data_IF_176870525685
#
_entry.id   IF_176870525685
#
_cell.length_a   1.000
_cell.length_b   1.000
_cell.length_c   1.000
_cell.angle_alpha   90.00
_cell.angle_beta   90.00
_cell.angle_gamma   90.00
#
_symmetry.space_group_name_H-M   'P 1'
#
loop_
_entity.id
_entity.type
_entity.pdbx_description
1 polymer ?
#
# COMPACT_ATOMS: atom_id res chain seq x y z
N UNK A 1 1.56 -25.62 -3.99
CA UNK A 1 3.06 -25.05 -4.59
C UNK A 1 3.76 -25.73 -6.22
N UNK A 2 3.19 -25.56 -7.35
CA UNK A 2 3.44 -26.05 -8.42
C UNK A 2 4.52 -25.18 -8.26
N UNK A 3 5.94 -25.93 -8.52
CA UNK A 3 7.37 -25.49 -8.99
C UNK A 3 7.71 -24.92 -10.51
N UNK A 4 6.37 -24.30 -11.22
CA UNK A 4 6.88 -23.95 -12.30
C UNK A 4 7.47 -22.35 -11.70
N UNK A 5 8.60 -22.22 -12.83
CA UNK A 5 10.05 -21.76 -11.78
C UNK A 5 9.54 -20.30 -10.67
N UNK A 6 9.66 -19.48 -10.09
CA UNK A 6 10.10 -18.41 -10.06
C UNK A 6 9.89 -17.52 -10.73
N UNK A 7 10.33 -17.44 -11.72
CA UNK A 7 10.86 -17.06 -12.84
C UNK A 7 9.19 -16.62 -14.03
N UNK A 8 8.40 -17.45 -13.63
CA UNK A 8 6.96 -17.27 -14.41
C UNK A 8 6.45 -16.76 -13.07
N UNK A 9 6.36 -16.88 -12.25
CA UNK A 9 5.57 -16.21 -10.92
C UNK A 9 5.96 -14.37 -10.88
N UNK A 10 7.60 -14.37 -10.94
CA UNK A 10 8.33 -12.96 -11.40
C UNK A 10 7.84 -12.38 -12.65
N UNK A 11 7.71 -12.78 -13.87
CA UNK A 11 7.47 -12.64 -14.88
C UNK A 11 5.45 -11.74 -15.35
N UNK A 12 4.81 -12.82 -14.18
CA UNK A 12 3.09 -12.78 -14.09
C UNK A 12 3.29 -11.55 -13.36
N UNK A 13 3.82 -10.99 -12.01
CA UNK A 13 3.51 -10.12 -11.63
C UNK A 13 4.40 -9.35 -11.71
N UNK A 14 5.69 -9.57 -12.60
CA UNK A 14 6.11 -8.07 -13.13
C UNK A 14 4.59 -7.05 -14.55
N UNK A 15 4.05 -8.49 -15.25
CA UNK A 15 3.51 -7.54 -16.21
C UNK A 15 1.82 -6.88 -15.07
N UNK A 16 1.35 -8.00 -14.83
CA UNK A 16 0.40 -7.24 -13.33
C UNK A 16 0.80 -5.61 -12.82
N UNK A 17 2.19 -5.72 -12.69
CA UNK A 17 2.82 -4.65 -11.93
C UNK A 17 2.75 -3.44 -12.88
N UNK A 18 3.16 -3.61 -14.41
CA UNK A 18 2.56 -3.09 -15.49
C UNK A 18 1.58 -2.35 -15.88
N UNK A 19 0.12 -3.47 -15.27
CA UNK A 19 -1.31 -2.55 -15.93
C UNK A 19 -1.25 -1.84 -14.89
N UNK A 20 -0.98 -2.40 -13.70
CA UNK A 20 -1.37 -0.87 -12.42
C UNK A 20 -0.62 -0.29 -12.35
N UNK A 21 0.96 0.12 -12.74
CA UNK A 21 1.28 1.31 -12.68
C UNK A 21 0.85 2.20 -13.76
N UNK A 22 0.19 1.62 -14.97
CA UNK A 22 -0.57 2.56 -15.83
C UNK A 22 -2.31 2.78 -15.36
N UNK A 23 -2.75 2.67 -14.23
CA UNK A 23 -4.38 3.00 -14.48
C UNK A 23 -4.73 3.74 -14.34
N UNK A 24 -3.93 5.09 -14.02
CA UNK A 24 -3.55 6.34 -13.94
C UNK A 24 -4.09 6.58 -15.37
N UNK A 25 -3.41 6.28 -16.09
CA UNK A 25 -3.61 6.25 -17.78
C UNK A 25 -4.74 5.75 -18.57
N UNK A 26 -5.17 4.58 -17.84
CA UNK A 26 -6.66 3.80 -18.58
C UNK A 26 -7.62 4.04 -18.37
N UNK A 27 -8.39 3.98 -19.15
CA UNK A 27 -9.88 3.78 -18.74
C UNK A 27 -9.70 2.33 -17.95
N UNK A 28 -10.52 2.61 -17.46
CA UNK A 28 -11.14 0.81 -17.00
C UNK A 28 -11.63 0.15 -17.52
N UNK A 29 -12.53 -0.06 -18.80
CA UNK A 29 -12.41 -1.24 -19.78
C UNK A 29 -10.86 -1.31 -20.46
N UNK A 30 -9.67 -0.55 -20.74
CA UNK A 30 -8.38 -0.49 -21.21
C UNK A 30 -8.16 -0.88 -20.01
N UNK A 31 -7.81 -0.72 -18.93
CA UNK A 31 -7.45 -1.56 -17.61
C UNK A 31 -7.93 -3.19 -17.96
N UNK A 32 -9.27 -3.10 -17.81
CA UNK A 32 -9.37 -4.82 -17.66
C UNK A 32 -9.14 -5.53 -18.84
N UNK A 33 -8.73 -4.99 -20.32
CA UNK A 33 -8.69 -5.28 -21.20
C UNK A 33 -7.03 -5.63 -21.00
N UNK A 34 -6.56 -4.92 -20.30
CA UNK A 34 -4.73 -5.58 -20.20
C UNK A 34 -4.94 -6.69 -19.34
N UNK A 35 -5.53 -6.72 -18.07
CA UNK A 35 -5.69 -7.43 -17.54
C UNK A 35 -6.18 -8.76 -17.95
N UNK A 36 -7.53 -9.38 -18.64
CA UNK A 36 -7.37 -9.96 -19.66
C UNK A 36 -6.59 -10.69 -20.52
N UNK A 37 -5.83 -9.60 -20.96
CA UNK A 37 -4.32 -9.98 -22.17
C UNK A 37 -3.67 -10.87 -21.51
N UNK A 38 -3.40 -10.30 -19.83
CA UNK A 38 -2.11 -11.38 -19.38
C UNK A 38 -2.87 -12.46 -18.79
N UNK A 39 -4.09 -12.57 -18.10
CA UNK A 39 -4.69 -13.31 -18.46
C UNK A 39 -4.89 -14.51 -19.13
N UNK A 40 -4.97 -14.37 -20.68
CA UNK A 40 -4.73 -14.73 -21.57
C UNK A 40 -3.38 -15.64 -22.17
N UNK A 41 -2.46 -14.78 -21.60
CA UNK A 41 -1.26 -14.95 -22.09
C UNK A 41 -0.67 -16.45 -20.95
N UNK A 42 -0.98 -15.89 -19.78
CA UNK A 42 -0.52 -16.58 -18.64
C UNK A 42 -1.18 -17.78 -18.31
N UNK A 43 -2.71 -18.09 -18.67
CA UNK A 43 -3.21 -19.41 -18.69
C UNK A 43 -2.80 -20.24 -20.24
N UNK A 44 -2.43 -19.69 -21.23
CA UNK A 44 -1.55 -20.58 -22.03
C UNK A 44 -0.74 -20.70 -21.29
N UNK A 45 0.64 -20.09 -20.52
CA UNK A 45 1.92 -20.21 -20.35
C UNK A 45 1.59 -21.83 -19.14
N UNK A 46 0.83 -21.84 -18.16
CA UNK A 46 0.00 -22.47 -17.09
C UNK A 46 -0.08 -24.07 -17.80
N UNK A 47 -0.96 -24.30 -19.28
CA UNK A 47 -0.95 -25.05 -19.82
C UNK A 47 -2.08 -26.02 -19.57
N UNK A 48 -1.84 -26.97 -19.06
CA UNK A 48 -2.62 -27.66 -18.09
C UNK A 48 -2.86 -28.49 -17.22
N UNK A 49 -2.04 -26.99 -16.37
CA UNK A 49 -2.17 -26.75 -14.93
C UNK A 49 -3.16 -26.48 -14.42
N UNK A 50 -4.41 -27.19 -14.06
CA UNK A 50 -5.65 -26.35 -13.43
C UNK A 50 -5.53 -25.94 -12.28
N UNK A 51 -4.44 -25.93 -11.51
CA UNK A 51 -3.97 -24.92 -10.50
C UNK A 51 -3.74 -23.95 -10.61
N UNK A 52 -2.72 -24.10 -11.35
CA UNK A 52 -2.26 -22.18 -11.70
C UNK A 52 -2.88 -21.54 -12.68
N UNK A 53 -4.09 -22.40 -13.43
CA UNK A 53 -4.77 -21.51 -14.37
C UNK A 53 -6.10 -20.72 -13.55
N UNK A 54 -6.27 -21.65 -12.38
CA UNK A 54 -7.00 -20.68 -11.70
C UNK A 54 -6.67 -19.98 -10.66
N UNK A 55 -5.45 -20.05 -10.55
CA UNK A 55 -4.73 -18.84 -9.38
C UNK A 55 -4.05 -17.45 -10.34
N UNK A 56 -3.74 -17.71 -11.85
CA UNK A 56 -3.95 -17.00 -12.37
C UNK A 56 -5.18 -15.84 -12.55
N UNK A 57 -6.18 -16.99 -13.13
CA UNK A 57 -7.82 -15.95 -13.06
C UNK A 57 -7.93 -15.11 -11.51
N UNK A 58 -8.18 -15.77 -10.68
CA UNK A 58 -8.60 -15.71 -9.86
C UNK A 58 -7.64 -13.73 -9.28
N UNK A 59 -6.63 -14.15 -9.35
CA UNK A 59 -5.53 -13.05 -9.36
C UNK A 59 -5.82 -11.95 -10.42
N UNK A 60 -6.32 -11.97 -11.46
CA UNK A 60 -6.72 -11.46 -12.70
C UNK A 60 -8.11 -10.29 -12.30
N UNK A 61 -8.86 -11.51 -11.85
CA UNK A 61 -10.36 -10.96 -11.49
C UNK A 61 -10.49 -9.98 -10.33
N UNK A 62 -9.42 -10.43 -9.63
CA UNK A 62 -8.77 -9.71 -8.03
C UNK A 62 -8.79 -8.17 -8.81
N UNK A 63 -7.62 -7.65 -9.39
CA UNK A 63 -7.17 -6.81 -9.72
C UNK A 63 -8.16 -6.18 -10.80
N UNK A 64 -9.21 -6.70 -11.60
CA UNK A 64 -10.03 -5.72 -12.25
C UNK A 64 -11.10 -4.88 -11.22
N UNK A 65 -11.57 -6.29 -10.35
CA UNK A 65 -12.14 -5.53 -9.23
C UNK A 65 -11.80 -4.16 -8.66
N UNK A 66 -10.85 -4.69 -8.12
CA UNK A 66 -9.52 -3.16 -7.58
C UNK A 66 -9.73 -1.85 -8.40
N UNK A 67 -9.31 -2.32 -9.55
CA UNK A 67 -9.57 -1.03 -10.63
C UNK A 67 -10.95 -0.64 -10.94
N UNK A 68 -12.02 -1.63 -10.76
CA UNK A 68 -12.86 -0.85 -11.04
C UNK A 68 -13.82 -0.13 -9.72
N UNK A 69 -13.25 -0.35 -8.49
CA UNK A 69 -13.57 -0.08 -7.27
C UNK A 69 -12.81 1.84 -7.81
N UNK A 70 -11.74 2.06 -8.13
CA UNK A 70 -10.66 2.68 -8.21
C UNK A 70 -11.56 4.20 -9.12
N UNK A 71 -11.70 3.20 -10.37
CA UNK A 71 -12.66 3.94 -10.90
C UNK A 71 -13.85 4.45 -11.06
N UNK A 72 -14.39 4.17 -9.94
CA UNK A 72 -15.98 4.23 -9.39
C UNK A 72 -16.73 3.60 -10.11
N UNK A 73 -16.88 2.87 -10.76
CA UNK A 73 -17.48 1.87 -11.63
C UNK A 73 -18.91 1.79 -11.09
N UNK A 74 -19.99 1.91 -12.19
CA UNK A 74 -21.75 1.58 -11.60
C UNK A 74 -21.52 0.05 -11.23
N UNK A 75 -22.36 -0.06 -9.59
CA UNK A 75 -22.43 -1.23 -9.21
C UNK A 75 -22.89 -2.25 -10.25
N UNK A 76 -23.54 -2.40 -11.34
CA UNK A 76 -23.68 -3.11 -12.21
C UNK A 76 -22.21 -3.95 -12.56
N UNK A 77 -21.10 -3.38 -13.02
CA UNK A 77 -20.03 -3.65 -13.60
C UNK A 77 -19.45 -4.58 -12.17
N UNK A 78 -19.46 -3.34 -11.42
CA UNK A 78 -18.79 -4.55 -10.02
C UNK A 78 -19.07 -5.30 -9.70
N UNK A 79 -20.37 -5.54 -9.60
CA UNK A 79 -21.43 -7.05 -9.24
C UNK A 79 -20.88 -8.24 -10.06
N UNK A 80 -20.92 -7.53 -11.16
CA UNK A 80 -20.65 -9.10 -12.56
C UNK A 80 -19.06 -9.61 -12.28
N UNK A 81 -18.26 -8.24 -11.86
CA UNK A 81 -17.06 -8.55 -11.38
C UNK A 81 -16.77 -9.84 -10.11
N UNK A 82 -17.49 -9.41 -9.42
CA UNK A 82 -17.61 -9.79 -8.09
C UNK A 82 -17.94 -10.96 -8.02
N UNK A 83 -18.90 -11.72 -8.66
CA UNK A 83 -19.87 -12.93 -8.90
C UNK A 83 -18.81 -13.53 -9.40
N UNK A 84 -18.07 -12.89 -10.46
CA UNK A 84 -16.97 -14.06 -11.33
C UNK A 84 -15.62 -14.35 -10.20
N UNK A 85 -15.57 -13.10 -9.57
CA UNK A 85 -14.28 -13.48 -8.40
C UNK A 85 -14.98 -14.95 -7.55
N UNK A 86 -16.13 -14.52 -7.47
CA UNK A 86 -16.89 -15.63 -5.99
C UNK A 86 -16.79 -17.04 -6.49
N UNK A 87 -17.15 -17.09 -8.06
CA UNK A 87 -17.16 -18.21 -9.05
C UNK A 87 -16.04 -18.32 -8.85
N UNK A 88 -14.84 -18.28 -9.25
CA UNK A 88 -13.36 -18.40 -9.20
C UNK A 88 -12.82 -18.91 -7.50
N UNK A 89 -13.65 -18.38 -6.67
CA UNK A 89 -13.14 -18.99 -5.28
C UNK A 89 -11.74 -17.55 -4.60
N UNK A 90 -11.36 -17.68 -3.61
CA UNK A 90 -10.44 -17.17 -2.98
C UNK A 90 -9.28 -18.31 -2.87
N UNK A 91 -8.25 -17.56 -2.85
CA UNK A 91 -6.44 -18.12 -2.98
C UNK A 91 -6.57 -18.21 -1.37
N UNK A 92 -6.96 -17.79 -1.08
CA UNK A 92 -6.48 -17.54 0.86
C UNK A 92 -7.84 -16.82 1.95
N UNK A 93 -7.88 -16.74 3.24
CA UNK A 93 -9.05 -15.76 3.82
C UNK A 93 -8.45 -13.82 3.81
N UNK A 94 -7.20 -13.93 3.87
CA UNK A 94 -6.94 -12.63 3.44
C UNK A 94 -7.37 -12.27 2.27
N UNK A 95 -6.89 -12.62 0.97
CA UNK A 95 -7.54 -12.37 -0.42
C UNK A 95 -9.06 -12.01 -0.31
N UNK A 96 -9.89 -13.22 0.08
CA UNK A 96 -11.15 -12.94 0.10
C UNK A 96 -11.79 -12.02 1.21
N UNK A 97 -11.12 -11.55 2.34
CA UNK A 97 -11.67 -10.23 3.33
C UNK A 97 -11.06 -8.97 2.29
N UNK A 98 -10.36 -9.11 1.91
CA UNK A 98 -9.90 -7.78 0.94
C UNK A 98 -10.62 -7.26 -0.05
N UNK A 99 -11.21 -8.04 -1.07
CA UNK A 99 -11.84 -7.86 -2.06
C UNK A 99 -13.54 -7.94 -1.66
N UNK A 100 -13.61 -8.71 -0.44
CA UNK A 100 -15.22 -8.36 0.04
C UNK A 100 -15.05 -7.05 0.69
N UNK A 101 -14.06 -6.37 1.05
CA UNK A 101 -14.35 -5.11 1.85
C UNK A 101 -14.13 -4.10 0.38
N UNK A 102 -13.60 -3.87 -0.76
CA UNK A 102 -13.44 -3.54 -1.89
C UNK A 102 -14.96 -3.57 -2.35
N UNK A 103 -15.93 -4.54 -2.80
CA UNK A 103 -16.82 -4.89 -3.13
C UNK A 103 -17.59 -4.00 -2.28
N UNK A 104 -17.79 -4.20 -1.13
CA UNK A 104 -18.56 -3.65 0.06
C UNK A 104 -18.25 -1.98 -0.48
N UNK A 105 -17.44 -1.46 -0.63
CA UNK A 105 -16.94 -0.19 -0.49
C UNK A 105 -17.73 0.21 -1.92
N UNK A 106 -17.52 -0.68 -3.27
CA UNK A 106 -18.31 0.06 -4.61
C UNK A 106 -19.67 0.02 -4.10
N UNK A 107 -19.83 -1.02 -3.44
CA UNK A 107 -22.05 -0.85 -3.13
C UNK A 107 -22.25 0.42 -2.73
N UNK A 108 -21.37 0.59 -1.31
CA UNK A 108 -21.41 2.03 -0.43
C UNK A 108 -21.30 3.23 -1.35
N UNK A 109 -21.06 3.51 -2.69
CA UNK A 109 -20.71 4.31 -3.51
C UNK A 109 -21.40 4.70 -4.38
N UNK A 110 -22.00 3.36 -4.57
CA UNK A 110 -23.74 3.10 -5.39
C UNK A 110 -24.74 3.29 -4.82
N UNK A 111 -24.58 3.22 -3.57
CA UNK A 111 -25.93 3.54 -2.59
C UNK A 111 -26.44 2.35 -2.25
N UNK A 112 -25.75 1.07 -2.52
CA UNK A 112 -26.11 0.08 -2.90
C UNK A 112 -26.01 -0.82 -1.58
N UNK A 113 -26.20 0.10 -0.60
CA UNK A 113 -25.78 -0.66 0.75
C UNK A 113 -26.23 -1.94 1.46
N UNK A 114 -27.38 -2.62 0.97
CA UNK A 114 -27.60 -3.91 1.29
C UNK A 114 -27.25 -4.54 0.87
N UNK A 115 -26.66 -4.55 -0.58
CA UNK A 115 -25.60 -5.74 -1.39
C UNK A 115 -24.26 -5.58 -0.46
N UNK A 116 -23.43 -4.39 -0.07
CA UNK A 116 -22.43 -4.35 0.83
C UNK A 116 -22.67 -5.21 1.92
N UNK A 117 -23.64 -4.84 2.78
CA UNK A 117 -24.16 -5.66 4.21
C UNK A 117 -24.03 -7.04 3.96
N UNK A 118 -24.81 -7.50 3.01
CA UNK A 118 -25.11 -8.85 2.99
C UNK A 118 -24.12 -9.99 2.23
N UNK A 119 -22.63 -9.35 1.98
CA UNK A 119 -21.58 -9.62 1.65
C UNK A 119 -20.60 -9.56 3.19
N UNK A 120 -20.62 -8.42 3.81
CA UNK A 120 -20.05 -8.01 4.82
C UNK A 120 -20.33 -8.88 5.83
N UNK A 121 -21.20 -9.09 6.66
CA UNK A 121 -21.66 -9.96 7.58
C UNK A 121 -21.20 -11.75 7.52
N UNK A 122 -21.65 -12.42 6.31
CA UNK A 122 -20.82 -13.75 6.51
C UNK A 122 -19.35 -13.62 6.89
N UNK A 123 -18.27 -12.44 6.34
CA UNK A 123 -17.36 -12.89 6.40
C UNK A 123 -16.82 -11.93 7.80
N UNK A 124 -17.68 -11.60 8.30
CA UNK A 124 -17.63 -10.89 9.85
C UNK A 124 -17.64 -12.32 10.63
N UNK A 125 -18.42 -12.56 10.62
CA UNK A 125 -18.93 -13.90 11.58
C UNK A 125 -17.96 -15.02 10.92
N UNK A 126 -17.71 -15.42 10.29
CA UNK A 126 -16.28 -16.11 9.91
C UNK A 126 -15.39 -16.24 10.59
N UNK A 127 -14.83 -14.69 10.46
CA UNK A 127 -13.91 -14.13 10.82
C UNK A 127 -13.58 -14.02 12.22
N UNK A 128 -14.82 -14.14 12.76
CA UNK A 128 -14.83 -14.11 14.52
C UNK A 128 -14.93 -15.14 15.28
N UNK A 129 -15.36 -16.31 14.38
CA UNK A 129 -15.35 -17.66 14.64
C UNK A 129 -14.31 -18.10 14.26
N UNK A 130 -13.55 -17.74 13.41
CA UNK A 130 -11.80 -18.21 13.62
C UNK A 130 -11.40 -17.81 14.14
N UNK A 131 -11.41 -16.19 15.01
CA UNK A 131 -10.44 -15.76 15.25
C UNK A 131 -10.40 -16.74 16.99
N UNK A 132 -11.54 -17.16 17.22
CA UNK A 132 -12.11 -17.79 18.26
C UNK A 132 -11.19 -19.30 18.65
N UNK A 133 -11.08 -20.03 17.64
CA UNK A 133 -10.40 -21.23 17.41
C UNK A 133 -9.10 -21.03 17.09
N UNK A 134 -8.49 -20.16 16.39
CA UNK A 134 -7.37 -20.21 15.80
C UNK A 134 -5.59 -19.91 16.83
N UNK A 135 -5.22 -20.47 16.62
CA UNK A 135 -3.96 -21.05 17.72
C UNK A 135 -2.82 -20.05 16.89
N UNK A 136 -3.10 -18.60 17.24
CA UNK A 136 -2.23 -17.40 16.39
C UNK A 136 -1.18 -17.13 17.14
N UNK A 137 -0.18 -16.49 17.17
CA UNK A 137 0.44 -15.91 17.76
C UNK A 137 -0.10 -14.51 18.05
N UNK A 138 0.37 -13.83 19.28
CA UNK A 138 -0.30 -12.31 19.84
C UNK A 138 -0.36 -11.47 18.28
N UNK A 139 1.26 -11.54 17.40
CA UNK A 139 1.28 -10.50 16.92
C UNK A 139 -0.04 -10.45 15.46
N UNK A 140 -0.11 -11.81 14.81
CA UNK A 140 -1.00 -12.51 13.74
C UNK A 140 -2.48 -12.00 14.40
N UNK A 141 -2.73 -12.52 15.64
CA UNK A 141 -4.12 -12.38 16.33
C UNK A 141 -4.22 -10.63 16.20
N UNK A 142 -3.41 -9.88 16.38
CA UNK A 142 -3.65 -8.32 16.80
C UNK A 142 -4.11 -7.92 15.38
N UNK A 143 -3.17 -8.33 14.35
CA UNK A 143 -3.60 -7.90 12.68
C UNK A 143 -4.85 -8.35 12.07
N UNK A 144 -5.45 -9.85 12.78
CA UNK A 144 -6.22 -9.88 11.96
C UNK A 144 -7.90 -8.86 12.90
N UNK A 145 -7.77 -9.13 14.39
CA UNK A 145 -8.63 -8.17 14.95
C UNK A 145 -8.66 -6.55 14.27
N UNK A 146 -7.60 -6.21 13.88
CA UNK A 146 -7.60 -4.85 13.17
C UNK A 146 -8.32 -4.84 12.33
N UNK A 147 -8.29 -6.09 11.28
CA UNK A 147 -8.85 -6.27 10.38
C UNK A 147 -10.46 -6.42 10.33
N UNK A 148 -10.92 -7.51 11.62
CA UNK A 148 -12.21 -7.63 11.69
C UNK A 148 -12.75 -6.16 11.80
N UNK A 149 -11.96 -5.70 12.74
CA UNK A 149 -12.51 -3.78 13.37
C UNK A 149 -12.71 -3.28 11.73
N UNK A 150 -12.00 -3.02 11.25
CA UNK A 150 -12.51 -2.25 9.86
C UNK A 150 -13.43 -2.81 8.89
N UNK A 151 -13.43 -4.37 8.63
CA UNK A 151 -14.87 -4.83 7.92
C UNK A 151 -15.90 -4.50 8.80
N UNK A 152 -16.64 -4.80 10.03
CA UNK A 152 -17.20 -4.05 11.04
C UNK A 152 -17.70 -2.49 10.91
N UNK A 153 -16.37 -2.05 10.84
CA UNK A 153 -16.53 -0.55 10.17
C UNK A 153 -17.36 -0.11 9.10
N UNK A 154 -16.92 -0.97 8.06
CA UNK A 154 -17.74 -0.56 6.91
C UNK A 154 -19.18 -1.04 6.94
N UNK A 155 -19.43 -2.08 7.54
CA UNK A 155 -20.45 -2.56 7.73
C UNK A 155 -21.64 -1.79 8.56
N UNK A 156 -21.12 -1.36 9.86
CA UNK A 156 -21.82 0.05 10.26
C UNK A 156 -22.12 1.32 9.37
N UNK A 157 -20.93 1.82 9.04
CA UNK A 157 -20.91 2.77 7.79
C UNK A 157 -22.31 2.88 6.88
N UNK A 158 -22.59 1.05 6.36
CA UNK A 158 -23.09 0.62 5.21
C UNK A 158 -24.95 0.90 6.03
N UNK A 159 -24.80 0.28 7.24
CA UNK A 159 -26.25 0.69 8.26
C UNK A 159 -26.80 1.98 8.46
N UNK A 160 -25.57 2.73 8.15
CA UNK A 160 -25.94 4.16 8.66
C UNK A 160 -26.52 4.96 7.38
N UNK A 161 -26.14 4.30 6.18
CA UNK A 161 -26.49 4.95 4.88
C UNK A 161 -25.93 6.00 4.37
N UNK A 162 -24.29 6.16 5.00
CA UNK A 162 -23.16 7.09 4.53
C UNK A 162 -22.57 6.30 3.45
N UNK A 163 -22.87 7.43 2.22
CA UNK A 163 -22.07 7.43 1.42
C UNK A 163 -20.66 7.34 1.74
N UNK A 164 -19.57 6.90 1.76
CA UNK A 164 -17.96 7.48 1.49
C UNK A 164 -18.10 8.20 0.18
N UNK A 165 -17.89 9.36 0.04
CA UNK A 165 -16.84 10.17 -0.59
C UNK A 165 -15.55 9.44 -0.60
N UNK A 166 -15.24 8.87 -1.44
CA UNK A 166 -13.68 9.11 -1.79
C UNK A 166 -13.44 10.18 -1.65
N UNK A 167 -12.53 10.47 -1.13
CA UNK A 167 -12.08 11.65 -1.33
C UNK A 167 -11.01 11.59 -2.54
N UNK A 168 -11.72 12.50 -3.63
CA UNK A 168 -11.21 11.86 -4.75
C UNK A 168 -9.71 11.99 -4.79
N UNK A 169 -8.98 10.97 -5.30
CA UNK A 169 -7.29 11.68 -6.32
C UNK A 169 -7.24 12.45 -6.65
N UNK A 170 -7.87 13.64 -5.62
CA UNK A 170 -8.10 15.00 -6.52
C UNK A 170 -7.23 15.64 -7.55
N UNK A 171 -6.36 14.94 -8.07
CA UNK A 171 -5.59 15.23 -8.78
C UNK A 171 -4.98 13.58 -9.61
N UNK A 172 -5.84 13.77 -10.50
CA UNK A 172 -5.33 12.77 -11.83
C UNK A 172 -3.19 13.12 -11.54
N UNK A 173 -3.07 12.39 -11.54
CA UNK A 173 -1.21 12.60 -11.91
C UNK A 173 -0.91 12.90 -13.16
N UNK A 174 -0.12 14.15 -13.23
CA UNK A 174 0.12 14.37 -14.52
C UNK A 174 0.99 13.18 -15.06
N UNK A 175 1.31 13.04 -16.62
CA UNK A 175 1.76 12.24 -17.36
C UNK A 175 3.58 12.09 -16.98
N UNK A 176 3.94 13.10 -16.32
CA UNK A 176 5.38 13.63 -15.57
C UNK A 176 5.06 12.97 -14.64
N UNK A 177 4.65 13.10 -13.40
CA UNK A 177 4.71 12.47 -12.35
C UNK A 177 4.02 11.02 -12.63
N UNK A 178 3.30 10.03 -13.04
CA UNK A 178 3.31 9.01 -13.41
C UNK A 178 4.49 8.05 -14.36
N UNK A 179 5.20 8.93 -15.06
CA UNK A 179 6.69 9.01 -15.83
C UNK A 179 8.13 8.65 -14.44
N UNK A 180 7.58 9.78 -13.94
CA UNK A 180 8.69 9.80 -12.17
C UNK A 180 8.23 8.47 -11.77
N UNK A 181 7.16 8.64 -11.61
CA UNK A 181 6.47 7.16 -10.77
C UNK A 181 6.98 5.77 -11.22
N UNK A 182 6.97 5.64 -12.48
CA UNK A 182 6.81 4.77 -13.12
C UNK A 182 8.88 4.28 -12.86
N UNK A 183 9.96 5.50 -13.39
CA UNK A 183 10.97 5.00 -13.20
C UNK A 183 11.35 4.93 -11.52
N UNK A 184 11.11 5.71 -10.43
CA UNK A 184 11.14 5.25 -9.42
C UNK A 184 11.34 3.72 -8.86
N UNK A 185 9.78 3.59 -9.32
CA UNK A 185 9.36 2.24 -8.75
C UNK A 185 10.19 0.76 -9.90
N UNK A 186 10.60 1.77 -11.22
CA UNK A 186 11.61 0.43 -11.75
C UNK A 186 12.90 0.52 -10.95
N UNK A 187 13.55 1.21 -10.50
CA UNK A 187 14.84 1.12 -9.70
C UNK A 187 14.34 0.24 -8.55
N UNK A 188 13.59 0.76 -7.59
CA UNK A 188 13.11 -0.31 -6.33
C UNK A 188 12.78 -1.31 -6.42
N UNK A 189 12.03 -1.89 -7.67
CA UNK A 189 12.14 -3.23 -8.34
C UNK A 189 13.18 -3.88 -8.43
N UNK A 190 14.21 -3.45 -9.28
CA UNK A 190 15.76 -3.65 -9.52
C UNK A 190 16.28 -3.91 -8.37
N UNK A 191 16.47 -3.23 -7.43
CA UNK A 191 16.74 -3.20 -6.15
C UNK A 191 16.58 -4.53 -4.93
N UNK A 192 14.91 -4.79 -4.96
CA UNK A 192 14.66 -5.56 -4.64
C UNK A 192 14.78 -7.46 -4.93
N UNK A 193 15.03 -6.82 -6.38
CA UNK A 193 15.35 -8.43 -6.45
C UNK A 193 16.96 -8.48 -7.21
N UNK A 194 17.90 -7.54 -6.37
CA UNK A 194 19.21 -8.08 -6.10
C UNK A 194 20.08 -7.56 -7.28
N UNK A 195 19.02 -6.71 -8.45
CA UNK A 195 19.84 -6.25 -9.65
C UNK A 195 20.59 -5.32 -9.18
N UNK A 196 20.61 -4.47 -8.67
CA UNK A 196 21.01 -3.17 -7.91
C UNK A 196 21.71 -3.21 -6.79
N UNK A 197 23.26 -2.97 -6.67
CA UNK A 197 23.16 -2.43 -5.20
C UNK A 197 23.02 -1.49 -4.64
N UNK A 198 23.23 -0.69 -3.62
CA UNK A 198 22.67 0.67 -2.96
C UNK A 198 23.14 1.77 -3.59
N UNK A 199 24.81 1.46 -3.81
CA UNK A 199 24.93 2.54 -4.99
C UNK A 199 24.69 2.43 -5.74
N UNK A 200 24.34 1.71 -6.36
CA UNK A 200 23.87 1.26 -7.91
C UNK A 200 22.47 2.14 -8.07
N UNK A 201 21.98 1.99 -7.30
CA UNK A 201 20.12 2.55 -7.14
C UNK A 201 20.37 4.08 -6.68
N UNK A 202 21.01 4.58 -6.18
CA UNK A 202 21.34 5.96 -5.26
C UNK A 202 21.64 6.62 -6.88
N UNK A 203 22.70 6.01 -7.59
CA UNK A 203 22.82 6.31 -8.85
C UNK A 203 21.93 6.78 -9.81
N UNK A 204 21.23 5.83 -10.34
CA UNK A 204 20.15 5.53 -10.92
C UNK A 204 19.03 6.75 -10.40
N UNK A 205 18.66 6.68 -9.04
CA UNK A 205 17.87 7.68 -8.69
C UNK A 205 18.49 9.03 -8.68
N UNK A 206 18.93 9.63 -8.74
CA UNK A 206 20.29 10.93 -8.81
C UNK A 206 20.15 10.94 -10.31
N UNK A 207 20.23 10.39 -11.42
CA UNK A 207 19.78 10.51 -12.57
C UNK A 207 18.55 10.67 -13.01
N UNK A 208 17.53 9.78 -12.57
CA UNK A 208 16.02 10.69 -12.31
C UNK A 208 15.95 11.58 -12.03
N UNK A 209 15.90 11.73 -11.03
CA UNK A 209 16.12 13.46 -10.52
C UNK A 209 16.77 14.75 -11.23
N UNK A 210 17.72 14.76 -11.58
CA UNK A 210 18.31 15.30 -12.50
C UNK A 210 17.83 15.61 -14.00
N UNK A 211 17.35 14.47 -14.47
CA UNK A 211 16.21 14.39 -15.25
C UNK A 211 15.00 15.08 -15.44
N UNK A 212 14.12 14.56 -14.77
CA UNK A 212 12.94 15.11 -13.87
C UNK A 212 12.79 16.97 -13.43
N UNK A 213 14.34 17.05 -12.88
CA UNK A 213 14.48 18.54 -12.21
C UNK A 213 14.41 19.62 -13.92
N UNK A 214 15.37 19.24 -14.92
CA UNK A 214 15.76 20.31 -15.92
C UNK A 214 14.50 20.46 -16.83
N UNK A 215 13.41 19.62 -16.70
CA UNK A 215 12.23 19.90 -17.68
C UNK A 215 11.25 20.58 -16.37
N UNK A 216 10.82 21.14 -15.31
CA UNK A 216 10.32 21.29 -14.77
C UNK A 216 9.90 22.61 -14.25
N UNK A 217 8.86 23.54 -13.49
CA UNK A 217 8.37 24.32 -12.41
C UNK A 217 8.41 24.42 -11.10
N UNK A 218 8.44 22.76 -11.04
CA UNK A 218 8.66 22.24 -9.55
C UNK A 218 9.60 21.60 -9.32
N UNK A 219 10.86 21.56 -9.60
CA UNK A 219 11.75 21.27 -8.80
C UNK A 219 12.03 20.33 -7.42
N UNK A 220 11.53 21.03 -6.55
CA UNK A 220 11.81 20.93 -5.50
C UNK A 220 10.69 19.73 -4.79
N UNK A 221 9.65 19.34 -5.41
CA UNK A 221 8.92 18.21 -4.74
C UNK A 221 9.37 17.04 -5.88
N UNK A 222 10.35 17.16 -6.91
CA UNK A 222 10.87 15.81 -7.43
C UNK A 222 12.19 15.75 -6.92
N UNK A 223 12.80 16.42 -6.09
CA UNK A 223 14.26 16.78 -5.35
C UNK A 223 13.73 15.80 -4.18
N UNK A 224 12.41 15.98 -3.20
CA UNK A 224 12.39 15.67 -2.04
C UNK A 224 11.67 14.12 -2.26
N UNK A 225 10.86 14.07 -3.64
CA UNK A 225 10.32 12.49 -3.69
C UNK A 225 11.76 11.09 -3.42
N UNK A 226 12.28 12.00 -4.41
CA UNK A 226 14.03 11.01 -4.89
C UNK A 226 14.73 10.81 -3.86
N UNK A 227 14.87 12.02 -2.72
CA UNK A 227 15.42 12.11 -1.34
C UNK A 227 15.02 11.01 -0.71
N UNK A 228 13.83 10.88 -0.47
CA UNK A 228 12.38 9.83 0.02
C UNK A 228 12.76 8.51 -0.29
N UNK A 229 12.99 8.13 -2.01
CA UNK A 229 13.17 6.71 -1.92
C UNK A 229 14.83 6.07 -1.86
N UNK A 230 15.46 7.31 -1.61
CA UNK A 230 17.30 6.84 -1.41
C UNK A 230 17.09 7.01 -0.12
N UNK A 231 16.38 7.54 0.83
CA UNK A 231 16.30 6.95 2.47
C UNK A 231 15.62 5.20 2.84
N UNK A 232 14.26 5.37 2.13
CA UNK A 232 14.01 4.04 1.87
C UNK A 232 14.37 2.89 1.57
N UNK A 233 15.39 3.07 0.40
CA UNK A 233 16.65 1.84 -0.19
C UNK A 233 17.13 2.19 0.90
N UNK A 234 18.01 3.20 1.73
CA UNK A 234 19.34 3.28 2.56
C UNK A 234 18.93 1.97 3.53
N UNK A 235 17.51 2.57 4.48
CA UNK A 235 17.02 1.60 5.28
C UNK A 235 16.71 -0.13 5.27
N UNK A 236 16.51 -0.38 3.74
CA UNK A 236 16.15 -1.91 2.89
C UNK A 236 17.61 -2.34 3.06
N UNK A 237 18.00 -1.77 2.83
CA UNK A 237 19.86 -2.27 2.94
C UNK A 237 20.98 -1.89 3.77
N UNK A 238 20.18 -1.80 4.85
CA UNK A 238 20.88 -2.57 6.16
C UNK A 238 21.79 -0.84 6.12
N UNK A 239 22.57 0.36 5.60
CA UNK A 239 23.34 0.83 5.18
C UNK A 239 23.75 1.71 6.51
N UNK A 240 25.38 1.68 6.49
CA UNK A 240 25.65 2.53 8.17
C UNK A 240 24.91 3.69 8.03
N UNK A 241 24.59 4.08 9.60
CA UNK A 241 23.99 5.16 10.16
C UNK A 241 24.18 6.61 9.66
N UNK A 242 25.97 6.70 9.62
CA UNK A 242 26.29 7.88 8.72
C UNK A 242 25.73 7.80 7.14
N UNK A 243 25.62 7.10 6.79
CA UNK A 243 24.80 7.42 5.35
C UNK A 243 23.67 7.70 5.13
N UNK A 244 22.89 6.85 6.06
CA UNK A 244 21.01 7.40 6.42
C UNK A 244 21.06 8.67 6.97
N UNK A 245 21.94 9.39 7.72
CA UNK A 245 21.85 10.30 8.75
C UNK A 245 21.99 11.47 7.40
N UNK A 246 23.50 11.51 6.37
CA UNK A 246 23.27 12.66 5.44
C UNK A 246 22.28 12.57 4.62
N UNK A 247 21.28 11.49 4.20
CA UNK A 247 20.22 11.61 3.44
C UNK A 247 19.12 11.89 4.12
N UNK A 248 18.52 11.76 5.45
CA UNK A 248 18.17 12.21 6.09
C UNK A 248 18.03 13.91 6.29
N UNK A 249 19.26 14.16 6.71
CA UNK A 249 19.56 15.98 6.53
C UNK A 249 19.03 16.41 5.48
N UNK A 250 19.83 16.03 4.62
CA UNK A 250 19.02 16.31 2.83
C UNK A 250 18.11 16.65 2.69
N UNK A 251 17.04 15.41 3.00
CA UNK A 251 15.79 15.34 3.27
C UNK A 251 15.15 16.09 4.23
N UNK A 252 15.42 16.58 5.48
CA UNK A 252 14.83 17.53 5.95
C UNK A 252 15.25 18.99 5.68
N UNK A 253 16.22 19.46 5.19
CA UNK A 253 16.33 20.69 4.12
C UNK A 253 16.01 21.05 3.20
N UNK A 254 15.08 19.80 1.94
CA UNK A 254 14.16 20.10 1.31
C UNK A 254 12.85 20.10 1.73
N UNK A 255 12.46 19.80 3.37
CA UNK A 255 11.13 19.88 3.75
C UNK A 255 10.81 18.79 3.15
N UNK A 256 8.99 18.79 4.08
CA UNK A 256 8.04 17.35 3.29
C UNK A 256 6.87 18.39 2.78
N UNK A 257 6.42 17.26 1.99
CA UNK A 257 5.21 18.03 1.25
C UNK A 257 4.14 17.84 1.81
N UNK A 258 4.03 16.94 3.32
CA UNK A 258 2.75 17.17 4.01
C UNK A 258 3.05 16.47 5.40
N UNK A 259 1.98 16.84 6.44
CA UNK A 259 2.31 16.48 7.82
C UNK A 259 2.75 14.29 7.55
N UNK A 260 1.72 13.47 7.11
CA UNK A 260 1.92 12.27 6.93
C UNK A 260 3.14 11.90 6.43
N UNK A 261 4.04 12.52 5.33
CA UNK A 261 4.99 12.66 4.68
C UNK A 261 6.26 12.42 5.47
N UNK A 262 5.99 13.80 6.07
CA UNK A 262 7.11 13.76 7.77
C UNK A 262 6.92 12.90 8.83
N UNK A 263 5.89 12.35 9.36
CA UNK A 263 6.11 11.36 10.00
C UNK A 263 6.56 9.94 9.79
N UNK A 264 5.79 9.56 8.36
CA UNK A 264 6.29 8.30 7.50
C UNK A 264 8.07 8.56 7.56
N UNK A 265 8.57 9.48 6.75
CA UNK A 265 10.26 9.77 6.71
C UNK A 265 10.97 9.60 7.80
N UNK A 266 10.24 10.39 8.83
CA UNK A 266 11.08 10.39 10.45
C UNK A 266 10.85 8.72 10.48
N UNK A 267 10.03 8.20 10.67
CA UNK A 267 10.05 6.26 11.43
C UNK A 267 10.58 5.85 10.38
N UNK A 268 10.82 5.91 8.79
CA UNK A 268 12.08 5.07 8.43
C UNK A 268 13.60 5.62 8.99
N UNK A 269 13.66 6.37 8.75
CA UNK A 269 14.95 6.91 9.86
C UNK A 269 15.30 6.65 11.02
N UNK A 270 14.48 7.14 11.94
CA UNK A 270 14.60 6.27 13.15
C UNK A 270 14.52 4.73 13.29
N UNK A 271 14.31 3.70 12.07
CA UNK A 271 14.14 2.43 12.02
C UNK A 271 15.69 2.35 11.31
N UNK A 272 15.98 2.80 10.56
CA UNK A 272 17.77 2.83 10.14
C UNK A 272 18.79 2.77 11.57
N UNK A 273 18.30 4.40 12.30
CA UNK A 273 18.87 4.01 13.60
C UNK A 273 18.94 3.33 14.55
N UNK A 274 17.69 2.22 14.43
CA UNK A 274 17.47 1.04 15.51
C UNK A 274 17.91 0.38 14.88
N UNK A 275 18.24 -0.08 13.74
CA UNK A 275 19.17 -1.22 13.39
C UNK A 275 20.70 -0.50 13.73
N UNK A 276 20.78 0.09 13.28
CA UNK A 276 22.37 0.47 13.58
C UNK A 276 22.84 0.48 14.72
N UNK A 277 21.67 0.80 15.60
CA UNK A 277 21.80 0.55 17.48
C UNK A 277 22.04 2.34 17.70
N UNK A 278 21.98 3.29 16.50
CA UNK A 278 22.01 4.68 17.02
C UNK A 278 20.88 5.22 17.64
N UNK A 279 20.28 4.60 18.72
CA UNK A 279 18.80 4.39 19.51
C UNK A 279 18.67 6.08 20.02
N UNK A 280 19.74 6.79 20.45
CA UNK A 280 19.62 8.14 20.80
C UNK A 280 19.24 9.19 19.61
N UNK A 281 19.76 8.47 18.55
CA UNK A 281 19.42 9.62 17.58
C UNK A 281 18.07 9.30 16.68
N UNK A 282 17.47 8.09 17.18
CA UNK A 282 16.35 8.09 16.56
C UNK A 282 15.12 7.84 17.29
N UNK A 283 15.41 8.29 18.95
CA UNK A 283 14.37 9.07 19.81
C UNK A 283 14.58 10.55 19.83
N UNK A 284 15.72 11.09 19.43
CA UNK A 284 15.45 12.37 19.15
C UNK A 284 14.58 12.86 17.73
N UNK A 285 14.69 12.02 16.97
CA UNK A 285 13.40 12.51 15.65
C UNK A 285 11.92 11.74 16.29
N UNK A 286 11.73 10.78 17.00
CA UNK A 286 10.63 10.06 17.06
C UNK A 286 9.54 11.34 18.54
N UNK A 287 10.40 11.34 19.17
CA UNK A 287 9.98 12.06 20.39
C UNK A 287 9.05 13.53 20.50
N UNK A 288 9.65 14.38 19.80
CA UNK A 288 8.65 15.96 18.98
C UNK A 288 7.73 15.84 18.22
N UNK A 289 7.49 14.56 17.44
CA UNK A 289 6.57 13.86 16.70
C UNK A 289 5.27 13.59 17.61
N UNK A 290 5.70 12.48 19.04
CA UNK A 290 5.16 12.26 19.81
C UNK A 290 4.03 13.08 20.26
N UNK A 291 4.81 14.55 20.72
CA UNK A 291 4.10 15.40 21.46
C UNK A 291 3.47 16.40 20.55
N UNK A 292 3.92 16.21 19.30
CA UNK A 292 2.86 17.09 18.15
C UNK A 292 1.59 16.47 18.31
N UNK A 293 1.75 14.89 17.86
CA UNK A 293 0.38 14.07 17.75
C UNK A 293 -0.56 14.16 18.96
N UNK A 294 0.12 14.22 20.18
CA UNK A 294 -0.77 14.38 21.50
C UNK A 294 -1.30 15.15 21.45
N UNK A 295 -0.41 16.79 21.40
CA UNK A 295 -1.25 17.82 20.84
C UNK A 295 -2.28 18.30 20.70
N UNK A 296 -2.09 17.52 19.07
CA UNK A 296 -2.99 17.38 17.98
C UNK A 296 -4.55 16.99 18.48
N UNK A 297 -3.92 15.59 19.20
CA UNK A 297 -5.70 15.18 19.39
C UNK A 297 -6.34 15.28 20.69
N UNK A 298 -5.80 16.72 21.37
CA UNK A 298 -6.45 17.52 21.89
C UNK A 298 -7.15 18.55 21.37
N UNK A 299 -6.75 18.57 20.47
CA UNK A 299 -7.73 20.00 19.43
C UNK A 299 -9.08 19.73 19.15
N UNK A 300 -10.05 20.23 19.33
CA UNK A 300 -11.32 19.92 19.38
C UNK A 300 -12.33 19.74 18.00
N UNK A 301 -11.10 20.39 17.06
CA UNK A 301 -11.14 20.94 15.37
C UNK A 301 -10.80 20.08 14.74
N UNK A 302 -10.35 19.14 15.44
CA UNK A 302 -9.89 17.78 14.42
C UNK A 302 -10.93 17.64 13.58
N UNK A 303 -11.05 17.19 12.45
CA UNK A 303 -11.70 16.11 11.88
C UNK A 303 -11.82 14.38 11.97
N UNK A 304 -12.72 13.61 12.23
CA UNK A 304 -12.59 12.40 12.41
C UNK A 304 -11.52 11.50 11.90
N UNK A 305 -11.25 11.97 10.49
CA UNK A 305 -10.19 11.48 9.41
C UNK A 305 -8.86 12.00 10.45
N UNK A 306 -8.73 13.44 10.42
CA UNK A 306 -7.30 13.67 10.73
C UNK A 306 -7.15 12.92 12.62
N UNK A 307 -8.14 12.71 13.12
CA UNK A 307 -8.22 12.18 14.56
C UNK A 307 -7.65 10.92 14.48
N UNK A 308 -8.21 10.08 13.20
CA UNK A 308 -7.81 8.64 12.90
C UNK A 308 -6.30 8.50 12.71
N UNK A 309 -6.04 9.59 11.67
CA UNK A 309 -4.58 9.44 11.64
C UNK A 309 -3.29 9.75 12.40
N UNK A 310 -4.20 10.70 13.50
CA UNK A 310 -3.34 11.45 14.36
C UNK A 310 -2.91 9.42 15.13
N UNK A 311 -4.22 9.02 16.03
CA UNK A 311 -4.15 8.18 16.66
C UNK A 311 -3.26 7.01 16.11
N UNK A 312 -3.57 6.61 14.95
CA UNK A 312 -2.67 5.73 14.57
C UNK A 312 -0.95 6.11 14.31
N UNK A 313 -1.25 6.98 14.01
CA UNK A 313 0.34 7.20 13.68
C UNK A 313 1.32 7.33 14.95
N UNK A 314 0.51 8.33 16.11
CA UNK A 314 1.01 8.23 17.31
C UNK A 314 0.85 6.29 18.07
N UNK A 315 0.15 5.85 18.16
CA UNK A 315 0.10 4.17 18.40
C UNK A 315 1.45 3.70 17.67
N UNK A 316 1.68 3.99 16.28
CA UNK A 316 3.20 3.33 15.68
C UNK A 316 4.71 3.90 16.48
N UNK A 317 4.20 5.07 16.35
CA UNK A 317 5.52 5.77 17.37
C UNK A 317 5.80 5.75 18.70
N UNK A 318 4.75 5.68 19.43
CA UNK A 318 5.14 4.82 20.45
C UNK A 318 5.26 3.41 20.68
N UNK A 319 5.66 3.06 19.68
CA UNK A 319 5.54 1.01 19.36
C UNK A 319 6.63 1.47 19.26
N UNK A 320 7.36 1.74 18.67
CA UNK A 320 9.09 3.10 17.91
C UNK A 320 9.99 3.33 19.13
N UNK A 321 9.47 4.05 19.67
CA UNK A 321 9.78 4.72 20.88
C UNK A 321 10.06 3.91 21.78
N UNK A 322 9.52 2.93 22.05
CA UNK A 322 9.73 1.92 23.35
C UNK A 322 10.76 0.95 23.11
N UNK A 323 10.93 0.62 21.83
CA UNK A 323 11.66 -0.43 21.40
C UNK A 323 13.28 0.09 21.43
N UNK A 324 12.88 1.64 20.88
CA UNK A 324 14.33 2.19 21.11
C UNK A 324 14.85 2.41 22.64
N UNK A 325 13.99 2.89 23.16
CA UNK A 325 14.52 2.47 24.51
C UNK A 325 14.66 1.47 25.31
N UNK A 326 14.65 0.35 25.03
CA UNK A 326 14.78 -1.08 25.41
C UNK A 326 16.11 -1.64 24.44
N UNK A 327 16.65 -0.42 23.85
CA UNK A 327 17.80 -1.13 22.84
C UNK A 327 17.38 -2.16 22.19
N UNK A 328 15.97 -2.42 21.35
CA UNK A 328 16.22 -3.27 20.50
C UNK A 328 16.30 -3.09 19.20
N UNK A 329 17.32 -4.00 18.50
CA UNK A 329 18.04 -4.15 16.93
C UNK A 329 16.80 -4.94 16.40
N UNK A 330 16.80 -4.27 15.18
CA UNK A 330 15.75 -5.29 14.36
C UNK A 330 16.86 -5.34 12.80
#
# INVERSE_FOLDING_TARGET
MSLKSYAEEVAFTHEMSQVTLRLMELTFEQAAREYRRVETEFVARAGNDEDDVRDIQRRITAQILGAAHDDEQPHEVCRGIWEELVERGFSDREQKRIFTGIYARCCQWNGEFDAGIAVLEPLIAESEAWLEHAALTPELRAYWEHDLTMARKIRDELEAGIRQLLMPMDRKLTPREIALTQRVNAVQFRECNGELTFEQAVREYRQIEAEFVECADDDEETKRRITESILDSACKSDQPHEVCREIWEELVQRGFSNEERRHSMSMTYARCCQSNGEFDAGLAVIDPLINDLESSLDDTMLTPKMRHFCGSTLQLHRMLRDELKAGIRK
#
